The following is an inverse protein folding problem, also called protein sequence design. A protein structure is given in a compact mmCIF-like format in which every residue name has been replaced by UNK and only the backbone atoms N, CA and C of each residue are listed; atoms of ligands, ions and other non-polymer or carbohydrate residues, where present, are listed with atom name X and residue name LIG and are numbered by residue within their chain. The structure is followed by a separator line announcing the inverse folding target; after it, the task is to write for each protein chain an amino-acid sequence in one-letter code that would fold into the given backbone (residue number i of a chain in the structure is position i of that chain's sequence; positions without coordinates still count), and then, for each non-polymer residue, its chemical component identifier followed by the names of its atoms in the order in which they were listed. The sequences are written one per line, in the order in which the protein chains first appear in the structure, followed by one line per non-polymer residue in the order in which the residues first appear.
data_IF_710340784220
#
_entry.id   IF_710340784220
#
_cell.length_a   1.000
_cell.length_b   1.000
_cell.length_c   1.000
_cell.angle_alpha   90.00
_cell.angle_beta   90.00
_cell.angle_gamma   90.00
#
_symmetry.space_group_name_H-M   'P 1'
#
loop_
_entity.id
_entity.type
_entity.pdbx_description
1 polymer ?
#
# COMPACT_ATOMS: atom_id res chain seq x y z
N UNK A 1 1.65 -28.63 -0.36
CA UNK A 1 0.39 -29.23 -0.85
C UNK A 1 -0.88 -28.15 -0.12
N UNK A 2 -1.40 -27.67 -0.46
CA UNK A 2 -2.83 -26.87 -0.19
C UNK A 2 -3.59 -27.83 0.73
N UNK A 3 -3.49 -27.64 1.90
CA UNK A 3 -4.60 -27.73 3.05
C UNK A 3 -5.87 -27.69 2.94
N UNK A 4 -6.72 -26.13 2.33
CA UNK A 4 -7.69 -25.67 1.87
C UNK A 4 -8.15 -26.91 0.66
N UNK A 5 -7.14 -27.36 -0.02
CA UNK A 5 -7.57 -28.12 -1.34
C UNK A 5 -7.63 -29.30 -0.92
N UNK A 6 -6.69 -29.95 0.00
CA UNK A 6 -7.60 -31.40 0.43
C UNK A 6 -8.47 -31.05 1.58
N UNK A 7 -9.20 -30.40 2.07
CA UNK A 7 -10.22 -30.69 2.97
C UNK A 7 -11.58 -30.24 1.87
N UNK A 8 -10.98 -29.76 1.10
CA UNK A 8 -12.33 -29.72 -0.25
C UNK A 8 -12.18 -30.78 -1.06
N UNK A 9 -11.32 -31.44 -1.00
CA UNK A 9 -11.26 -32.81 -1.96
C UNK A 9 -12.23 -33.82 -1.52
N UNK A 10 -13.10 -33.93 -0.50
CA UNK A 10 -14.08 -35.03 0.03
C UNK A 10 -13.38 -36.08 0.42
N UNK A 11 -12.30 -36.23 1.20
CA UNK A 11 -11.24 -37.00 1.89
C UNK A 11 -11.76 -37.35 3.03
N UNK A 12 -12.68 -35.91 4.05
CA UNK A 12 -12.89 -35.85 5.05
C UNK A 12 -14.21 -37.01 4.90
N UNK A 13 -14.99 -36.66 4.27
CA UNK A 13 -16.66 -37.10 3.95
C UNK A 13 -16.04 -38.70 3.84
N UNK A 14 -15.66 -38.73 3.00
CA UNK A 14 -14.94 -40.59 2.42
C UNK A 14 -14.58 -41.45 3.55
N UNK A 15 -13.92 -40.31 4.07
CA UNK A 15 -13.05 -41.03 5.63
C UNK A 15 -14.54 -41.65 6.52
N UNK A 16 -15.27 -40.72 6.87
CA UNK A 16 -15.59 -40.36 8.21
C UNK A 16 -17.41 -41.87 7.88
N UNK A 17 -17.31 -41.71 6.87
CA UNK A 17 -18.62 -42.37 6.35
C UNK A 17 -18.05 -43.67 5.99
N UNK A 18 -16.97 -44.72 6.23
CA UNK A 18 -16.41 -45.52 6.31
C UNK A 18 -15.84 -46.16 4.28
N UNK A 19 -16.21 -44.75 3.58
CA UNK A 19 -15.87 -45.03 1.94
C UNK A 19 -15.00 -45.09 1.28
N UNK A 20 -13.79 -44.64 2.61
CA UNK A 20 -12.03 -44.22 1.91
C UNK A 20 -11.70 -45.88 2.14
N UNK A 21 -10.28 -46.17 1.35
CA UNK A 21 -9.69 -47.08 1.13
C UNK A 21 -8.86 -47.76 2.06
N UNK A 22 -8.16 -48.33 2.87
CA UNK A 22 -7.22 -48.18 3.80
C UNK A 22 -5.83 -47.65 3.94
N UNK A 23 -5.75 -47.69 2.75
CA UNK A 23 -3.89 -46.44 2.28
C UNK A 23 -4.59 -44.90 2.65
N UNK A 24 -5.65 -44.42 2.17
CA UNK A 24 -6.30 -43.59 2.20
C UNK A 24 -6.66 -42.94 3.86
N UNK A 25 -6.84 -43.82 4.62
CA UNK A 25 -7.30 -43.69 5.94
C UNK A 25 -5.87 -43.04 6.56
N UNK A 26 -4.82 -44.24 6.33
CA UNK A 26 -3.61 -43.80 7.27
C UNK A 26 -3.24 -42.72 6.89
N UNK A 27 -3.13 -42.31 5.60
CA UNK A 27 -2.63 -41.10 4.88
C UNK A 27 -3.75 -39.71 5.63
N UNK A 28 -4.88 -39.93 5.83
CA UNK A 28 -5.85 -39.21 6.59
C UNK A 28 -5.43 -38.75 8.26
N UNK A 29 -4.87 -40.05 8.68
CA UNK A 29 -5.17 -39.89 10.61
C UNK A 29 -3.64 -39.17 10.85
N UNK A 30 -2.27 -39.29 9.29
CA UNK A 30 -1.31 -38.61 9.53
C UNK A 30 -1.41 -37.46 9.20
N UNK A 31 -2.24 -37.14 8.75
CA UNK A 31 -2.86 -35.94 8.06
C UNK A 31 -3.29 -34.69 9.22
N UNK A 32 -4.30 -35.73 10.29
CA UNK A 32 -4.82 -35.33 11.21
C UNK A 32 -4.25 -35.39 12.31
N UNK A 33 -2.73 -35.67 12.63
CA UNK A 33 -2.11 -35.19 13.50
C UNK A 33 -0.77 -34.44 13.13
N UNK A 34 -0.47 -34.38 12.04
CA UNK A 34 -0.10 -33.22 11.37
C UNK A 34 -0.57 -31.33 11.38
N UNK A 35 -1.90 -31.76 10.92
CA UNK A 35 -2.30 -30.25 10.82
C UNK A 35 -3.61 -30.35 11.59
N UNK A 36 -4.15 -29.25 12.60
CA UNK A 36 -4.97 -29.12 13.43
C UNK A 36 -6.16 -28.99 12.64
N UNK A 37 -6.42 -28.16 11.36
CA UNK A 37 -7.30 -27.60 10.49
C UNK A 37 -7.90 -28.63 10.06
N UNK A 38 -7.30 -29.96 9.67
CA UNK A 38 -7.85 -31.24 9.61
C UNK A 38 -8.99 -31.98 10.48
N UNK A 39 -8.23 -32.01 11.48
CA UNK A 39 -8.86 -32.75 12.31
C UNK A 39 -10.41 -31.64 13.05
N UNK A 40 -9.99 -30.56 12.70
CA UNK A 40 -10.99 -29.29 12.99
C UNK A 40 -12.61 -30.10 11.73
N UNK A 41 -11.68 -30.07 11.16
CA UNK A 41 -12.99 -30.20 9.38
C UNK A 41 -13.43 -31.74 9.82
N UNK A 42 -12.50 -33.11 10.52
CA UNK A 42 -13.00 -34.23 10.64
C UNK A 42 -14.11 -34.04 11.96
N UNK A 43 -14.26 -33.49 12.79
CA UNK A 43 -14.68 -33.26 14.23
C UNK A 43 -15.74 -33.03 13.69
N UNK A 44 -16.24 -31.36 12.55
CA UNK A 44 -17.67 -30.69 12.65
C UNK A 44 -18.00 -31.40 11.75
N UNK A 45 -17.56 -32.29 10.70
CA UNK A 45 -18.57 -33.33 9.95
C UNK A 45 -18.97 -34.13 10.73
N UNK A 46 -18.02 -34.91 11.55
CA UNK A 46 -18.78 -36.11 12.60
C UNK A 46 -20.14 -35.52 13.72
N UNK A 47 -19.65 -34.42 14.13
CA UNK A 47 -20.80 -33.87 14.44
C UNK A 47 -22.09 -33.94 13.91
N UNK A 48 -21.57 -33.00 12.68
CA UNK A 48 -23.02 -32.86 11.94
C UNK A 48 -24.03 -34.09 11.04
N UNK A 49 -23.15 -35.33 11.38
CA UNK A 49 -23.90 -36.36 10.81
C UNK A 49 -24.39 -37.44 12.19
N UNK A 50 -23.86 -36.89 13.55
CA UNK A 50 -24.54 -37.46 14.85
C UNK A 50 -25.89 -36.40 14.69
N UNK A 51 -25.70 -35.29 14.23
CA UNK A 51 -27.06 -34.27 14.87
C UNK A 51 -28.54 -35.12 13.72
N UNK A 52 -28.31 -35.12 12.93
CA UNK A 52 -28.91 -36.21 11.74
C UNK A 52 -29.39 -37.54 11.93
N UNK A 53 -28.47 -37.80 12.47
CA UNK A 53 -28.46 -39.50 12.93
C UNK A 53 -30.31 -39.79 14.20
N UNK A 54 -29.55 -38.18 14.88
CA UNK A 54 -29.98 -38.34 16.27
C UNK A 54 -31.77 -37.86 16.54
N UNK A 55 -31.38 -36.60 15.05
CA UNK A 55 -32.99 -36.62 14.35
C UNK A 55 -33.69 -37.22 13.76
N UNK A 56 -33.00 -38.37 13.29
CA UNK A 56 -33.93 -39.71 12.47
C UNK A 56 -34.14 -41.40 13.62
N UNK A 57 -33.54 -40.64 14.86
CA UNK A 57 -33.48 -41.95 15.73
C UNK A 57 -34.77 -43.00 16.26
N UNK A 58 -34.24 -43.95 16.17
CA UNK A 58 -36.21 -44.93 15.81
C UNK A 58 -35.77 -45.47 17.45
N UNK A 59 -36.29 -45.23 18.24
CA UNK A 59 -36.48 -46.29 19.76
C UNK A 59 -35.90 -47.99 19.41
N UNK A 60 -34.87 -47.90 20.27
CA UNK A 60 -34.85 -49.61 20.14
C UNK A 60 -35.30 -50.88 20.64
N UNK A 61 -35.80 -52.13 20.77
CA UNK A 61 -36.88 -52.59 21.08
C UNK A 61 -36.04 -52.89 22.18
N UNK A 62 -37.24 -53.11 23.41
CA UNK A 62 -36.92 -53.08 24.57
C UNK A 62 -36.10 -53.87 25.05
N UNK A 63 -36.05 -55.19 24.75
CA UNK A 63 -35.61 -56.88 25.24
C UNK A 63 -33.90 -56.30 24.67
N UNK A 64 -33.82 -55.72 23.81
CA UNK A 64 -31.88 -55.47 24.02
C UNK A 64 -31.29 -54.76 24.55
N UNK A 65 -31.73 -54.00 25.27
CA UNK A 65 -30.97 -53.20 26.26
C UNK A 65 -30.29 -54.59 27.66
N UNK A 66 -31.66 -55.57 27.59
CA UNK A 66 -31.40 -56.71 28.52
C UNK A 66 -30.40 -57.60 27.76
N UNK A 67 -30.47 -57.90 26.97
CA UNK A 67 -29.23 -58.85 25.90
C UNK A 67 -28.30 -58.37 26.41
N UNK A 68 -28.22 -57.01 25.61
CA UNK A 68 -26.34 -56.31 25.74
C UNK A 68 -25.80 -56.35 27.14
N UNK A 69 -26.92 -55.98 28.03
CA UNK A 69 -26.35 -56.33 29.85
C UNK A 69 -25.95 -57.77 30.04
N UNK A 70 -26.56 -58.57 29.34
CA UNK A 70 -26.68 -59.90 30.10
C UNK A 70 -25.16 -60.31 29.21
N UNK A 71 -25.38 -59.91 27.84
CA UNK A 71 -23.57 -60.61 27.14
C UNK A 71 -22.40 -59.61 27.84
N UNK A 72 -22.63 -58.47 28.40
CA UNK A 72 -21.50 -58.15 28.99
C UNK A 72 -21.37 -58.99 30.78
N UNK A 73 -22.78 -59.31 31.30
CA UNK A 73 -22.23 -60.14 32.32
C UNK A 73 -21.82 -61.30 32.44
N UNK A 74 -22.58 -62.75 31.47
CA UNK A 74 -21.66 -63.32 30.60
C UNK A 74 -20.18 -63.56 29.96
N UNK A 75 -19.74 -61.75 29.72
CA UNK A 75 -18.74 -62.32 29.18
C UNK A 75 -17.43 -61.89 30.74
N UNK A 76 -18.02 -62.09 31.71
CA UNK A 76 -17.13 -62.06 32.90
C UNK A 76 -16.66 -63.50 33.06
N UNK A 77 -15.49 -63.50 33.10
CA UNK A 77 -14.57 -64.72 33.28
C UNK A 77 -14.87 -65.39 34.73
N UNK A 78 -15.50 -66.37 35.21
CA UNK A 78 -15.75 -66.86 36.19
C UNK A 78 -14.73 -66.95 37.11
N UNK A 79 -14.29 -65.75 38.04
CA UNK A 79 -13.18 -65.98 38.94
C UNK A 79 -14.37 -66.76 40.50
N UNK A 80 -14.19 -67.81 40.92
CA UNK A 80 -14.50 -68.31 41.91
C UNK A 80 -14.31 -67.34 42.75
N UNK A 81 -15.41 -67.52 43.62
CA UNK A 81 -15.58 -66.17 44.86
C UNK A 81 -15.58 -67.44 46.31
N UNK A 82 -13.87 -67.26 46.46
CA UNK A 82 -13.57 -68.19 47.61
C UNK A 82 -14.07 -66.98 49.05
N UNK A 83 -14.69 -66.78 49.34
CA UNK A 83 -15.00 -66.20 51.14
C UNK A 83 -13.10 -65.36 51.27
N UNK A 84 -13.27 -63.95 50.72
CA UNK A 84 -12.29 -62.59 50.73
C UNK A 84 -12.61 -62.51 52.13
N UNK A 85 -11.22 -62.08 52.98
CA UNK A 85 -11.73 -61.68 54.48
C UNK A 85 -12.56 -60.28 54.00
N UNK A 86 -13.39 -59.75 55.13
CA UNK A 86 -13.83 -58.48 54.70
C UNK A 86 -12.66 -57.59 55.19
N UNK A 87 -12.21 -56.81 54.04
CA UNK A 87 -11.62 -55.89 54.11
C UNK A 87 -12.32 -54.60 54.81
N UNK A 88 -12.47 -54.27 56.15
CA UNK A 88 -12.69 -53.31 56.50
C UNK A 88 -12.23 -52.15 55.62
N UNK A 89 -13.40 -51.49 54.79
CA UNK A 89 -12.77 -50.39 54.14
C UNK A 89 -12.08 -49.03 55.16
N UNK A 90 -10.91 -48.98 54.64
CA UNK A 90 -10.08 -48.24 55.15
C UNK A 90 -10.34 -46.59 54.77
N UNK A 91 -10.73 -45.62 55.36
CA UNK A 91 -10.96 -44.52 54.56
C UNK A 91 -9.99 -43.98 53.80
N UNK A 92 -10.88 -44.11 52.66
CA UNK A 92 -9.79 -43.09 51.43
C UNK A 92 -9.29 -41.92 52.40
N UNK A 93 -8.00 -42.00 52.59
CA UNK A 93 -7.19 -40.97 53.09
C UNK A 93 -7.33 -39.90 51.64
N UNK A 94 -8.04 -39.14 51.00
CA UNK A 94 -7.00 -38.01 50.39
C UNK A 94 -6.04 -37.69 50.96
N UNK A 95 -5.12 -37.96 50.22
CA UNK A 95 -3.34 -37.60 50.33
C UNK A 95 -3.64 -36.17 50.16
N UNK A 96 -3.40 -35.34 51.74
CA UNK A 96 -3.66 -33.87 51.32
C UNK A 96 -2.47 -33.52 50.79
N UNK A 97 -2.07 -32.92 49.74
CA UNK A 97 -0.90 -32.91 49.13
C UNK A 97 -0.01 -31.82 50.03
N UNK A 98 1.45 -32.34 50.33
CA UNK A 98 1.91 -31.22 51.60
C UNK A 98 2.12 -30.30 51.35
N UNK A 99 2.55 -29.69 52.03
CA UNK A 99 2.19 -28.10 52.06
C UNK A 99 3.60 -26.88 51.53
N UNK A 100 4.48 -28.29 51.06
CA UNK A 100 5.78 -28.20 50.04
C UNK A 100 5.33 -27.63 49.17
N UNK A 101 4.61 -29.40 48.34
CA UNK A 101 4.03 -29.40 47.39
C UNK A 101 3.18 -27.90 46.64
N UNK A 102 2.65 -27.27 47.63
CA UNK A 102 1.73 -26.17 47.63
C UNK A 102 2.22 -24.76 47.35
N UNK A 103 3.23 -24.43 47.69
CA UNK A 103 4.72 -23.47 47.64
C UNK A 103 5.65 -23.95 46.37
N UNK A 104 6.21 -25.46 45.50
CA UNK A 104 6.91 -25.99 44.87
C UNK A 104 5.53 -25.13 43.47
N UNK A 105 4.35 -25.49 43.72
CA UNK A 105 3.28 -24.79 42.26
C UNK A 105 2.95 -23.45 42.71
N UNK A 106 3.24 -22.60 43.91
CA UNK A 106 3.53 -21.19 43.71
C UNK A 106 4.33 -20.48 43.12
N UNK A 107 5.68 -21.43 43.27
CA UNK A 107 6.52 -20.70 42.43
C UNK A 107 7.11 -20.67 40.98
N UNK A 108 6.02 -22.37 40.55
CA UNK A 108 6.68 -22.42 39.00
C UNK A 108 5.39 -21.38 38.33
N UNK A 109 4.19 -21.09 39.61
CA UNK A 109 2.91 -20.08 38.71
C UNK A 109 4.16 -18.95 38.54
N UNK A 110 4.62 -18.43 39.39
CA UNK A 110 5.22 -16.69 39.51
C UNK A 110 6.47 -17.00 38.53
N UNK A 111 7.03 -17.99 38.13
CA UNK A 111 8.15 -18.31 36.96
C UNK A 111 7.90 -18.16 36.01
N UNK A 112 6.28 -18.93 35.83
CA UNK A 112 5.69 -18.94 34.35
C UNK A 112 5.12 -17.20 34.34
N UNK A 113 4.20 -16.73 34.91
CA UNK A 113 3.76 -15.27 35.11
C UNK A 113 5.18 -14.37 34.45
N UNK A 114 6.85 -14.87 35.38
CA UNK A 114 7.45 -13.52 34.97
C UNK A 114 8.22 -13.79 33.29
N UNK A 115 8.62 -15.64 33.23
CA UNK A 115 8.53 -15.89 31.70
C UNK A 115 7.51 -15.49 30.30
N UNK A 116 6.08 -15.48 30.65
CA UNK A 116 5.28 -15.01 30.02
C UNK A 116 5.35 -13.29 29.99
N UNK A 117 5.79 -12.56 30.70
CA UNK A 117 5.96 -10.87 30.92
C UNK A 117 7.55 -11.39 30.19
N UNK A 118 8.04 -11.29 30.22
CA UNK A 118 9.74 -11.08 29.70
C UNK A 118 9.45 -11.70 28.23
N UNK A 119 8.70 -12.76 27.91
CA UNK A 119 8.32 -12.86 26.76
C UNK A 119 7.64 -12.02 25.56
N UNK A 120 6.72 -11.77 26.51
CA UNK A 120 5.97 -10.23 25.60
C UNK A 120 6.58 -8.86 25.58
N UNK A 121 7.29 -8.47 26.43
CA UNK A 121 8.34 -7.13 26.69
C UNK A 121 9.14 -7.74 25.31
N UNK A 122 9.89 -8.67 24.97
CA UNK A 122 10.80 -9.32 24.06
C UNK A 122 10.12 -8.92 22.78
N UNK A 123 9.12 -9.63 22.27
CA UNK A 123 8.79 -9.58 21.37
C UNK A 123 7.63 -8.26 20.90
N UNK A 124 7.61 -7.29 21.87
CA UNK A 124 7.01 -5.55 21.45
C UNK A 124 8.45 -5.07 21.23
N UNK A 125 9.49 -5.49 21.89
CA UNK A 125 10.92 -4.51 21.73
C UNK A 125 11.20 -5.22 20.46
N UNK A 126 11.20 -6.44 19.78
CA UNK A 126 11.66 -7.18 18.65
C UNK A 126 10.65 -6.38 17.92
N UNK A 127 9.14 -6.34 17.62
CA UNK A 127 8.36 -5.58 16.82
C UNK A 127 9.00 -4.13 16.57
N UNK A 128 9.20 -3.05 17.61
CA UNK A 128 9.62 -1.81 17.53
C UNK A 128 10.96 -1.66 16.66
N UNK A 129 12.03 -2.72 16.93
CA UNK A 129 13.47 -3.26 16.80
C UNK A 129 13.06 -2.60 14.82
N UNK A 130 12.26 -3.88 14.72
CA UNK A 130 11.99 -4.22 13.19
C UNK A 130 11.03 -2.94 12.60
N UNK A 131 10.25 -2.17 12.85
CA UNK A 131 9.43 -1.17 12.38
C UNK A 131 10.34 -0.25 12.14
N UNK A 132 11.76 0.25 12.59
CA UNK A 132 12.46 1.29 12.81
C UNK A 132 13.12 1.26 11.57
N UNK A 133 13.70 -0.36 11.55
CA UNK A 133 14.60 -0.77 10.37
C UNK A 133 13.99 -0.26 9.34
N UNK A 134 12.98 -0.87 8.89
CA UNK A 134 12.09 -0.38 7.53
C UNK A 134 11.89 1.18 7.76
N UNK A 135 11.61 1.84 8.77
CA UNK A 135 11.81 3.45 8.09
C UNK A 135 12.45 4.12 8.04
N UNK A 136 13.75 3.54 8.25
CA UNK A 136 15.18 3.50 7.87
C UNK A 136 15.67 3.25 6.71
N UNK A 137 15.14 2.23 6.28
CA UNK A 137 14.90 2.04 4.85
C UNK A 137 14.33 2.64 4.04
N UNK A 138 13.41 3.25 4.63
CA UNK A 138 12.18 3.97 3.52
C UNK A 138 13.34 5.50 3.59
N UNK A 139 13.31 5.70 4.92
CA UNK A 139 14.03 7.21 5.08
C UNK A 139 14.85 7.51 4.10
N UNK A 140 16.03 6.39 3.71
CA UNK A 140 17.49 6.32 3.00
C UNK A 140 16.75 6.55 1.38
N UNK A 141 15.31 5.59 1.04
CA UNK A 141 14.99 5.65 -0.12
C UNK A 141 14.47 7.06 -0.55
N UNK A 142 14.15 7.81 0.52
CA UNK A 142 13.01 9.16 0.07
C UNK A 142 14.49 9.60 -0.12
N UNK A 143 15.72 9.71 0.88
CA UNK A 143 16.33 10.94 0.34
C UNK A 143 17.44 10.59 -0.96
N UNK A 144 17.55 9.60 -1.39
CA UNK A 144 17.96 8.91 -2.60
C UNK A 144 16.91 9.85 -3.73
N UNK A 145 15.79 9.88 -3.36
CA UNK A 145 14.60 10.22 -4.46
C UNK A 145 14.99 11.96 -4.50
N UNK A 146 14.83 12.14 -3.43
CA UNK A 146 15.05 13.59 -3.21
C UNK A 146 16.47 14.11 -3.28
N UNK A 147 17.39 13.62 -3.11
CA UNK A 147 18.62 13.94 -4.19
C UNK A 147 18.70 13.79 -5.49
N UNK A 148 18.21 12.80 -6.38
CA UNK A 148 18.04 12.44 -7.20
C UNK A 148 17.10 13.95 -7.90
N UNK A 149 16.21 13.89 -7.69
CA UNK A 149 15.49 15.18 -7.95
C UNK A 149 16.52 16.63 -7.83
N UNK A 150 17.23 16.99 -7.08
CA UNK A 150 17.96 17.52 -6.65
C UNK A 150 18.63 18.00 -8.05
N UNK A 151 19.48 16.46 -8.03
CA UNK A 151 20.31 16.54 -9.03
C UNK A 151 19.99 16.95 -10.36
N UNK A 152 18.80 16.09 -10.97
CA UNK A 152 17.76 16.63 -11.77
C UNK A 152 17.63 17.96 -11.88
N UNK A 153 17.10 18.42 -11.36
CA UNK A 153 16.53 20.01 -10.83
C UNK A 153 18.31 20.71 -11.49
N UNK A 154 19.40 20.55 -10.82
CA UNK A 154 20.20 21.12 -10.99
C UNK A 154 20.71 20.76 -12.49
N UNK A 155 20.85 19.68 -12.96
CA UNK A 155 21.16 19.98 -14.59
C UNK A 155 20.51 20.41 -15.76
N UNK A 156 18.93 20.90 -15.15
CA UNK A 156 18.23 21.44 -15.59
C UNK A 156 18.35 22.98 -16.01
N UNK A 157 18.95 23.63 -14.67
CA UNK A 157 19.30 24.71 -14.73
C UNK A 157 20.92 24.99 -15.47
N UNK A 158 21.41 23.97 -15.24
CA UNK A 158 22.74 24.04 -16.19
C UNK A 158 22.80 24.29 -17.43
N UNK A 159 21.60 23.00 -17.89
CA UNK A 159 21.47 23.38 -19.01
C UNK A 159 20.30 24.53 -19.79
N UNK A 160 19.80 25.45 -18.71
CA UNK A 160 19.28 26.36 -18.76
C UNK A 160 20.16 27.40 -19.18
N UNK A 161 21.62 27.62 -18.22
CA UNK A 161 22.45 28.94 -18.15
C UNK A 161 23.22 28.70 -19.20
N UNK A 162 23.60 27.22 -19.78
CA UNK A 162 24.09 27.06 -20.91
C UNK A 162 23.80 27.30 -22.52
N UNK A 163 22.12 27.25 -22.51
CA UNK A 163 21.37 27.87 -23.54
C UNK A 163 21.75 29.71 -22.88
N UNK A 164 21.61 29.76 -21.83
CA UNK A 164 21.45 31.70 -22.21
C UNK A 164 23.04 32.04 -22.76
N UNK A 165 23.91 31.25 -22.41
CA UNK A 165 25.47 31.41 -22.65
C UNK A 165 26.41 31.21 -23.97
N UNK A 166 24.92 30.71 -25.23
CA UNK A 166 25.46 30.44 -25.78
C UNK A 166 25.56 31.74 -27.21
N UNK A 167 26.46 31.74 -27.59
CA UNK A 167 26.99 32.87 -28.64
C UNK A 167 25.46 33.08 -29.76
N UNK A 168 25.06 31.94 -29.99
CA UNK A 168 24.20 31.79 -31.20
C UNK A 168 22.75 32.36 -31.09
N UNK A 169 22.50 32.64 -28.88
CA UNK A 169 21.41 33.46 -28.40
C UNK A 169 21.15 34.96 -28.67
N UNK A 170 20.61 35.16 -29.38
CA UNK A 170 19.79 36.62 -29.06
C UNK A 170 19.09 36.59 -28.41
N UNK A 171 19.55 37.78 -27.15
CA UNK A 171 18.69 38.59 -26.43
C UNK A 171 17.93 39.84 -26.74
N UNK A 172 16.55 39.70 -26.64
CA UNK A 172 15.61 40.81 -27.02
C UNK A 172 15.04 41.73 -25.58
N UNK A 173 15.16 42.05 -25.03
CA UNK A 173 14.68 42.94 -23.93
C UNK A 173 13.39 43.69 -24.77
N UNK A 174 12.05 43.04 -23.93
CA UNK A 174 11.07 44.29 -23.91
C UNK A 174 10.08 44.65 -23.00
N UNK A 175 10.05 46.56 -23.33
CA UNK A 175 9.96 47.06 -22.19
C UNK A 175 8.78 47.67 -22.48
N UNK A 176 7.66 47.77 -21.63
CA UNK A 176 6.64 48.83 -21.64
C UNK A 176 6.52 50.12 -22.24
N UNK A 177 7.57 50.46 -21.72
CA UNK A 177 7.68 52.36 -22.05
C UNK A 177 8.01 52.01 -23.85
N UNK A 178 8.29 51.02 -24.57
CA UNK A 178 8.96 50.95 -26.36
C UNK A 178 7.45 50.31 -26.42
N UNK A 179 6.52 50.44 -26.02
CA UNK A 179 4.87 50.40 -26.61
C UNK A 179 4.75 51.65 -27.24
N UNK A 180 4.71 51.95 -28.83
CA UNK A 180 4.36 53.07 -29.67
C UNK A 180 3.31 53.47 -28.96
N UNK A 181 2.71 54.63 -28.30
CA UNK A 181 2.05 56.21 -28.45
C UNK A 181 2.05 55.38 -26.77
N UNK A 182 2.57 54.99 -26.19
CA UNK A 182 2.46 54.88 -24.30
C UNK A 182 0.89 54.20 -24.60
N UNK A 183 0.97 53.23 -25.19
CA UNK A 183 0.03 52.28 -25.38
C UNK A 183 -0.13 50.71 -24.57
N UNK A 184 1.23 51.08 -23.56
CA UNK A 184 1.61 50.05 -22.24
C UNK A 184 0.44 50.48 -20.95
N UNK A 185 -0.83 49.49 -20.62
CA UNK A 185 -1.34 49.90 -19.67
C UNK A 185 -0.76 49.88 -18.03
N UNK A 186 0.62 49.45 -18.22
CA UNK A 186 1.68 49.32 -17.17
C UNK A 186 3.00 49.53 -17.81
N UNK A 187 3.97 50.58 -18.32
CA UNK A 187 4.94 51.49 -18.66
C UNK A 187 6.40 50.46 -17.96
N UNK A 188 6.26 50.04 -16.71
CA UNK A 188 7.26 49.32 -15.73
C UNK A 188 7.35 47.70 -16.29
N UNK A 189 6.45 47.37 -17.13
CA UNK A 189 6.63 45.60 -17.43
C UNK A 189 7.93 45.40 -18.63
N UNK A 190 8.41 44.52 -17.91
CA UNK A 190 9.57 43.93 -19.02
C UNK A 190 8.99 42.51 -18.82
N UNK A 191 10.02 41.98 -20.20
CA UNK A 191 10.31 40.76 -20.46
C UNK A 191 11.05 40.33 -21.44
N UNK A 192 12.19 39.19 -21.33
CA UNK A 192 13.17 39.06 -21.95
C UNK A 192 12.82 37.59 -23.07
N UNK A 193 12.84 38.05 -24.41
CA UNK A 193 13.21 36.74 -24.99
C UNK A 193 14.62 36.52 -25.63
N UNK A 194 14.91 35.38 -25.36
CA UNK A 194 16.17 34.73 -25.41
C UNK A 194 15.98 33.42 -26.85
N UNK A 195 16.37 34.68 -27.87
CA UNK A 195 16.19 33.55 -28.99
C UNK A 195 17.14 32.71 -29.96
N UNK A 196 17.52 31.43 -29.95
CA UNK A 196 18.22 30.72 -30.55
C UNK A 196 18.13 30.74 -32.25
N UNK A 197 18.80 31.90 -32.53
CA UNK A 197 18.95 31.66 -34.05
C UNK A 197 19.52 30.99 -35.34
N UNK A 198 20.04 29.65 -34.47
CA UNK A 198 20.16 28.33 -35.02
C UNK A 198 19.20 27.35 -34.77
N UNK A 199 18.41 27.12 -34.05
CA UNK A 199 17.55 25.99 -33.68
C UNK A 199 16.50 26.26 -34.21
N UNK A 200 16.02 28.00 -33.75
CA UNK A 200 14.58 28.61 -33.91
C UNK A 200 13.90 28.87 -32.93
N UNK A 201 14.46 27.89 -31.86
CA UNK A 201 13.22 27.94 -29.89
C UNK A 201 13.63 29.08 -29.57
N UNK A 202 12.47 29.41 -28.97
CA UNK A 202 12.25 30.71 -28.17
C UNK A 202 12.43 30.49 -26.41
N UNK A 203 12.63 31.50 -25.68
CA UNK A 203 12.52 31.35 -24.68
C UNK A 203 12.37 32.87 -23.57
N UNK A 204 10.91 32.83 -22.98
CA UNK A 204 10.36 33.88 -23.01
C UNK A 204 10.91 33.97 -21.29
N UNK A 205 11.82 34.33 -20.70
CA UNK A 205 11.97 35.31 -19.08
C UNK A 205 10.89 36.29 -19.21
N UNK A 206 10.05 35.83 -17.87
CA UNK A 206 9.30 36.85 -17.19
C UNK A 206 10.05 37.98 -16.29
N UNK A 207 10.27 39.14 -16.49
CA UNK A 207 10.99 39.89 -15.53
C UNK A 207 10.21 41.13 -14.12
N UNK A 208 9.37 41.45 -14.82
CA UNK A 208 8.27 42.21 -14.00
C UNK A 208 6.92 41.97 -15.36
N UNK A 209 5.79 41.59 -15.22
CA UNK A 209 4.63 41.65 -15.59
C UNK A 209 3.76 41.27 -14.05
N UNK A 210 2.55 42.17 -14.71
CA UNK A 210 1.22 41.94 -13.69
C UNK A 210 1.00 40.83 -13.56
N UNK A 211 0.27 40.06 -12.45
CA UNK A 211 -0.34 38.90 -12.80
C UNK A 211 -1.96 39.05 -13.46
N UNK A 212 -2.15 38.70 -14.20
CA UNK A 212 -3.34 38.59 -15.40
C UNK A 212 -4.71 38.24 -14.52
N UNK A 213 -5.84 39.63 -14.44
CA UNK A 213 -6.77 39.39 -13.88
C UNK A 213 -7.51 37.45 -14.61
N UNK A 214 -8.47 37.46 -13.44
CA UNK A 214 -9.29 36.22 -13.91
C UNK A 214 -9.83 35.68 -15.27
N UNK A 215 -9.26 35.04 -15.83
CA UNK A 215 -10.36 34.76 -17.41
C UNK A 215 -9.01 35.24 -18.43
N UNK A 216 -8.43 35.99 -18.40
CA UNK A 216 -7.19 36.79 -19.09
C UNK A 216 -5.95 36.02 -19.08
N UNK A 217 -5.12 35.59 -20.17
CA UNK A 217 -3.97 34.94 -19.90
C UNK A 217 -3.17 35.98 -21.20
N UNK A 218 -1.73 35.82 -21.09
CA UNK A 218 -0.73 37.03 -21.44
C UNK A 218 -0.36 35.35 -22.88
N UNK A 219 -0.19 36.56 -24.10
CA UNK A 219 0.67 35.39 -25.32
C UNK A 219 1.38 36.11 -25.86
N UNK A 220 2.49 35.47 -26.27
CA UNK A 220 3.50 36.16 -27.03
C UNK A 220 3.81 36.23 -28.34
N UNK A 221 3.64 37.17 -29.40
CA UNK A 221 3.77 37.31 -30.21
C UNK A 221 5.28 37.28 -30.93
N UNK A 222 5.38 37.21 -32.52
CA UNK A 222 6.56 37.34 -33.38
C UNK A 222 5.73 37.60 -34.36
N UNK A 223 6.49 38.97 -34.50
CA UNK A 223 6.26 39.66 -35.75
C UNK A 223 7.30 38.97 -36.83
N UNK A 224 6.13 38.71 -38.21
CA UNK A 224 7.08 38.06 -39.21
C UNK A 224 6.30 38.56 -40.53
N UNK A 225 7.14 39.16 -41.36
CA UNK A 225 6.73 40.05 -42.88
C UNK A 225 5.85 40.85 -42.14
N UNK A 226 5.60 41.57 -41.03
CA UNK A 226 4.48 42.65 -40.37
C UNK A 226 3.10 42.02 -40.14
N UNK A 227 2.77 40.40 -39.87
CA UNK A 227 2.05 39.56 -39.31
C UNK A 227 2.39 39.10 -38.23
N UNK A 228 1.55 39.15 -37.13
CA UNK A 228 1.34 38.65 -36.09
C UNK A 228 1.61 37.08 -36.04
N UNK A 229 2.79 36.24 -35.55
CA UNK A 229 2.20 35.01 -35.40
C UNK A 229 2.36 34.20 -34.12
N UNK A 230 1.69 33.85 -33.82
CA UNK A 230 1.45 32.92 -32.20
C UNK A 230 2.63 32.27 -32.11
N UNK A 231 3.57 33.03 -30.55
CA UNK A 231 4.50 32.30 -30.21
C UNK A 231 4.07 31.17 -28.97
N UNK A 232 3.14 31.48 -28.47
CA UNK A 232 2.73 31.21 -27.25
C UNK A 232 1.89 31.59 -26.33
N UNK A 233 1.52 30.99 -25.46
CA UNK A 233 0.80 31.41 -24.28
C UNK A 233 1.68 31.48 -22.55
N UNK A 234 1.64 32.16 -21.95
CA UNK A 234 2.29 32.15 -20.89
C UNK A 234 1.24 31.94 -19.21
N UNK A 235 1.35 30.97 -18.94
CA UNK A 235 1.31 30.51 -17.71
C UNK A 235 1.99 31.01 -16.47
N UNK A 236 1.05 32.40 -15.86
CA UNK A 236 2.12 32.29 -14.81
C UNK A 236 1.74 31.79 -13.47
N UNK A 237 0.59 30.70 -13.35
CA UNK A 237 0.52 30.28 -12.38
C UNK A 237 1.63 29.57 -11.41
N UNK A 238 2.56 28.98 -11.88
CA UNK A 238 3.98 28.55 -11.49
C UNK A 238 5.13 29.20 -10.97
N UNK A 239 4.80 30.77 -10.95
CA UNK A 239 6.71 31.15 -10.94
C UNK A 239 7.65 30.73 -11.70
N UNK A 240 7.88 30.72 -12.52
CA UNK A 240 8.77 29.70 -13.38
C UNK A 240 9.67 31.48 -14.22
N UNK A 241 10.49 31.59 -13.62
CA UNK A 241 11.76 31.95 -14.44
C UNK A 241 12.15 32.01 -16.02
N UNK A 242 11.48 30.90 -16.50
CA UNK A 242 11.95 30.73 -17.92
C UNK A 242 10.67 29.76 -18.34
N UNK A 243 10.18 30.14 -19.34
CA UNK A 243 9.43 29.54 -20.43
C UNK A 243 9.24 28.88 -21.77
N UNK A 244 9.77 28.13 -22.26
CA UNK A 244 10.07 27.33 -23.57
C UNK A 244 8.99 28.14 -24.26
N UNK A 245 8.74 28.47 -25.84
CA UNK A 245 7.90 29.19 -26.36
C UNK A 245 7.70 28.39 -27.45
N UNK A 246 7.14 28.62 -28.52
CA UNK A 246 7.02 27.92 -29.98
C UNK A 246 7.88 28.32 -30.88
N UNK A 247 8.36 27.80 -31.75
CA UNK A 247 9.65 27.56 -32.67
C UNK A 247 9.41 28.89 -33.43
N UNK A 248 10.29 29.79 -33.61
CA UNK A 248 9.89 30.71 -34.17
C UNK A 248 11.09 30.94 -35.55
N UNK A 249 10.99 30.87 -36.67
CA UNK A 249 12.00 30.73 -37.40
C UNK A 249 12.81 32.16 -37.96
N UNK A 250 11.95 33.01 -38.04
CA UNK A 250 12.39 34.66 -38.02
C UNK A 250 11.59 35.52 -37.10
N UNK A 251 12.02 36.45 -37.24
CA UNK A 251 11.16 37.57 -36.64
C UNK A 251 11.65 39.49 -36.41
N UNK A 252 11.32 39.93 -36.84
CA UNK A 252 11.29 41.33 -36.63
C UNK A 252 11.41 42.23 -35.47
N UNK A 253 10.49 41.29 -34.38
CA UNK A 253 10.01 42.08 -33.14
C UNK A 253 9.07 41.28 -32.62
N UNK A 254 9.20 41.06 -30.93
CA UNK A 254 8.47 40.43 -30.17
C UNK A 254 7.39 40.96 -29.33
N UNK A 255 6.12 41.05 -28.97
CA UNK A 255 5.74 41.78 -28.43
C UNK A 255 4.69 40.61 -27.14
N UNK A 256 4.49 41.56 -26.35
CA UNK A 256 3.09 40.90 -25.59
C UNK A 256 2.19 41.11 -25.52
N UNK A 257 1.12 40.52 -25.89
CA UNK A 257 -0.64 41.10 -24.98
C UNK A 257 -1.41 40.39 -24.13
N UNK A 258 -2.40 41.36 -23.66
CA UNK A 258 -3.36 40.21 -22.79
C UNK A 258 -4.34 40.32 -23.40
N UNK A 259 -4.66 38.68 -23.41
CA UNK A 259 -5.51 37.74 -24.19
C UNK A 259 -6.53 37.15 -23.22
N UNK A 260 -7.94 36.76 -24.01
CA UNK A 260 -8.62 36.26 -23.22
C UNK A 260 -7.84 34.73 -22.86
N UNK A 261 -8.24 33.91 -22.01
CA UNK A 261 -7.86 32.46 -21.49
C UNK A 261 -8.09 31.63 -22.88
N UNK A 262 -6.97 31.05 -23.10
CA UNK A 262 -6.92 30.33 -24.40
C UNK A 262 -6.90 31.41 -25.45
N UNK A 263 -5.87 32.33 -25.54
CA UNK A 263 -5.47 32.88 -26.22
C UNK A 263 -6.53 33.29 -27.70
N UNK A 264 -5.80 34.29 -28.52
CA UNK A 264 -6.35 35.05 -29.44
C UNK A 264 -5.58 34.27 -31.23
N UNK A 265 -6.63 34.24 -32.02
CA UNK A 265 -5.62 34.04 -33.95
C UNK A 265 -4.86 35.08 -33.95
N UNK A 266 -5.12 36.62 -33.54
CA UNK A 266 -4.43 37.41 -34.13
C UNK A 266 -4.42 38.47 -32.40
N UNK A 267 -3.36 39.49 -32.10
CA UNK A 267 -3.14 40.10 -30.97
C UNK A 267 -5.13 41.09 -31.36
N UNK A 268 -5.33 41.35 -29.97
CA UNK A 268 -6.76 41.89 -29.60
C UNK A 268 -6.65 42.73 -28.48
N UNK A 269 -6.28 41.96 -27.56
CA UNK A 269 -6.21 42.66 -26.10
C UNK A 269 -4.88 44.12 -26.36
N UNK A 270 -4.63 44.84 -25.17
CA UNK A 270 -3.76 45.33 -24.72
C UNK A 270 -2.17 45.12 -25.21
N UNK A 271 -1.58 45.91 -25.69
CA UNK A 271 -0.01 45.38 -25.78
C UNK A 271 0.47 45.34 -23.87
N UNK A 272 1.40 44.85 -23.74
CA UNK A 272 1.61 45.13 -22.30
C UNK A 272 3.25 45.46 -22.54
N UNK A 273 3.96 44.69 -23.45
CA UNK A 273 5.51 45.09 -23.53
C UNK A 273 5.88 44.57 -25.55
N UNK A 274 7.06 44.81 -25.49
CA UNK A 274 7.57 45.40 -27.23
C UNK A 274 8.95 45.64 -27.57
N UNK A 275 9.58 44.62 -28.31
CA UNK A 275 10.89 44.87 -28.21
C UNK A 275 11.50 44.43 -29.94
N UNK A 276 12.14 44.99 -30.40
CA UNK A 276 12.80 44.86 -31.48
C UNK A 276 13.94 43.79 -31.24
N UNK A 277 14.05 42.68 -32.69
CA UNK A 277 15.23 42.00 -33.08
C UNK A 277 16.49 42.75 -33.17
#
# INVERSE_FOLDING_TARGET
MNIQEYISSGIVESCVLGLAGEAERVEFEQMCALHTEVRAARDAFELSIEQQALAGAVAPPVPLRETILQQLAAETVPETIRSAPVVQMRPIRRSAVPVTMRYVAAAAVILLAGSALLNIYYFNKYRDYNQRYDQLLALQTQLAKNNNAMQTRMSNYEQTIRGLTNPYMARVTMEGKDVPDNGSPDPGSVATVLWDTRTKDVYLMVNNLPMPETGKQYQLWAIVDNQPVDAGMLDMSHGHMMVKMKNIPRAQLFAITLEQQGGSVSPKGPMYVMGKV
#
